data_IF_467299087270
#
_entry.id   IF_467299087270
#
_cell.length_a   1.000
_cell.length_b   1.000
_cell.length_c   1.000
_cell.angle_alpha   90.00
_cell.angle_beta   90.00
_cell.angle_gamma   90.00
#
_symmetry.space_group_name_H-M   'P 1'
#
loop_
_entity.id
_entity.type
_entity.pdbx_description
1 polymer ?
#
# COMPACT_ATOMS: atom_id res chain seq x y z
N UNK A 1 13.14 9.47 2.35
CA UNK A 1 11.50 9.71 2.38
C UNK A 1 11.64 8.10 3.49
N UNK A 2 10.49 8.18 4.02
CA UNK A 2 10.39 6.99 5.15
C UNK A 2 10.42 5.32 4.34
N UNK A 3 10.82 4.74 3.11
CA UNK A 3 10.52 3.28 2.82
C UNK A 3 10.90 2.37 3.43
N UNK A 4 9.46 1.69 3.84
CA UNK A 4 9.38 0.27 4.25
C UNK A 4 9.43 -0.65 3.33
N UNK A 5 10.47 -1.92 3.06
CA UNK A 5 9.94 -3.11 2.48
C UNK A 5 8.95 -4.15 3.12
N UNK A 6 8.21 -4.89 2.10
CA UNK A 6 7.33 -5.49 2.74
C UNK A 6 6.94 -6.21 1.45
N UNK A 7 6.63 -7.44 1.68
CA UNK A 7 5.66 -8.56 0.36
C UNK A 7 4.13 -8.45 0.66
N UNK A 8 3.49 -8.31 -0.95
CA UNK A 8 2.35 -8.53 -1.14
C UNK A 8 2.35 -10.09 -1.47
N UNK A 9 1.13 -10.65 -1.13
CA UNK A 9 0.50 -11.32 -1.22
C UNK A 9 -1.24 -11.23 -2.04
N UNK A 10 -1.05 -11.96 -3.27
CA UNK A 10 -2.49 -12.26 -3.58
C UNK A 10 -2.56 -13.82 -4.37
N UNK A 11 -3.49 -14.34 -3.83
CA UNK A 11 -3.29 -15.68 -3.72
C UNK A 11 -2.32 -16.64 -3.75
N UNK A 12 -1.41 -17.15 -5.42
CA UNK A 12 -0.27 -17.87 -4.80
C UNK A 12 0.66 -17.37 -5.16
N UNK A 13 1.11 -15.85 -5.64
CA UNK A 13 1.65 -15.02 -6.20
C UNK A 13 2.35 -13.91 -5.03
N UNK A 14 3.50 -13.85 -4.88
CA UNK A 14 4.07 -12.79 -3.73
C UNK A 14 5.30 -12.04 -4.13
N UNK A 15 5.04 -11.17 -4.70
CA UNK A 15 6.61 -9.78 -4.76
C UNK A 15 6.65 -8.79 -3.42
N UNK A 16 7.88 -8.71 -3.54
CA UNK A 16 8.57 -7.91 -2.38
C UNK A 16 8.74 -6.28 -3.23
N UNK A 17 8.34 -5.55 -2.04
CA UNK A 17 8.17 -4.21 -2.75
C UNK A 17 8.50 -2.99 -1.34
N UNK A 18 8.89 -1.53 -2.13
CA UNK A 18 9.32 -0.71 -1.00
C UNK A 18 8.25 0.11 -1.42
N UNK A 19 7.59 0.11 0.19
CA UNK A 19 5.95 1.06 -0.20
C UNK A 19 6.91 2.18 1.22
N UNK A 20 6.28 4.04 0.50
CA UNK A 20 6.47 5.06 1.31
C UNK A 20 5.24 5.14 2.03
N UNK A 21 6.12 5.61 3.50
CA UNK A 21 4.96 5.90 4.19
C UNK A 21 4.71 7.31 4.73
N UNK A 22 3.07 7.44 3.73
CA UNK A 22 2.91 9.02 3.67
C UNK A 22 1.41 9.48 4.58
N UNK A 23 1.80 9.86 5.67
CA UNK A 23 0.90 10.65 6.51
C UNK A 23 0.20 11.67 5.99
N UNK A 24 0.42 12.03 4.29
CA UNK A 24 -0.40 12.84 3.81
C UNK A 24 -1.30 12.54 3.12
N UNK A 25 -1.18 10.96 2.58
CA UNK A 25 -2.27 10.09 1.67
C UNK A 25 -3.24 9.39 2.63
N UNK A 26 -4.73 9.73 2.46
CA UNK A 26 -5.50 9.00 2.86
C UNK A 26 -6.01 7.16 3.05
N UNK A 27 -5.50 7.06 1.65
CA UNK A 27 -5.88 5.66 1.48
C UNK A 27 -4.27 5.08 0.92
N UNK A 28 -3.99 3.82 0.79
CA UNK A 28 -2.62 3.26 0.28
C UNK A 28 -3.03 3.35 -1.30
N UNK A 29 -2.04 3.39 -2.14
CA UNK A 29 -2.35 3.45 -3.84
C UNK A 29 -0.85 2.49 -4.27
N UNK A 30 -1.57 1.39 -5.23
CA UNK A 30 -0.64 0.34 -5.43
C UNK A 30 -0.49 0.67 -7.23
N UNK A 31 0.58 0.92 -7.84
CA UNK A 31 0.81 0.95 -9.01
C UNK A 31 0.11 -0.16 -9.77
N UNK A 32 -0.43 0.17 -10.90
CA UNK A 32 -0.78 -0.65 -12.26
C UNK A 32 -0.17 -1.65 -12.24
N UNK A 33 1.70 -2.02 -12.31
CA UNK A 33 2.19 -2.80 -12.50
C UNK A 33 2.11 -3.70 -11.24
N UNK A 34 2.63 -3.31 -10.45
CA UNK A 34 2.46 -4.00 -9.26
C UNK A 34 1.14 -4.99 -8.95
N UNK A 35 0.03 -4.72 -9.35
CA UNK A 35 -0.95 -5.75 -9.47
C UNK A 35 -1.45 -6.18 -10.51
N UNK A 36 -0.62 -6.22 -11.80
CA UNK A 36 -0.44 -7.15 -12.19
C UNK A 36 0.69 -8.37 -12.01
N UNK A 37 2.13 -7.39 -11.91
CA UNK A 37 2.55 -9.11 -10.97
C UNK A 37 1.84 -9.75 -10.13
N UNK A 38 1.39 -9.19 -9.51
CA UNK A 38 0.63 -10.02 -8.18
C UNK A 38 -0.14 -11.54 -8.99
N UNK A 39 -0.72 -10.93 -10.23
CA UNK A 39 -1.78 -11.16 -11.07
C UNK A 39 -3.12 -11.01 -10.96
N UNK A 40 -3.27 -9.77 -10.18
CA UNK A 40 -4.69 -9.29 -10.17
C UNK A 40 -4.77 -8.65 -12.11
N UNK A 41 -6.27 -9.03 -11.81
CA UNK A 41 -6.99 -8.59 -13.12
C UNK A 41 -7.67 -7.36 -13.08
N UNK A 42 -7.40 -5.97 -14.05
CA UNK A 42 -7.80 -5.01 -13.72
C UNK A 42 -9.29 -4.67 -13.55
N UNK A 43 -9.69 -5.76 -14.63
CA UNK A 43 -11.42 -5.71 -15.18
C UNK A 43 -12.07 -6.32 -14.46
N UNK A 44 -11.50 -7.29 -13.12
CA UNK A 44 -12.39 -7.88 -12.71
C UNK A 44 -12.78 -6.93 -11.12
N UNK A 45 -11.74 -5.91 -11.25
CA UNK A 45 -12.03 -4.74 -10.02
C UNK A 45 -13.07 -4.12 -10.42
N UNK A 46 -14.38 -3.84 -9.73
CA UNK A 46 -15.36 -2.96 -9.91
C UNK A 46 -15.34 -2.14 -8.94
N UNK A 47 -14.55 -2.08 -7.76
CA UNK A 47 -15.02 -0.84 -7.00
C UNK A 47 -13.98 0.58 -7.63
N UNK A 48 -14.70 1.40 -7.84
CA UNK A 48 -14.21 2.78 -7.85
C UNK A 48 -13.58 3.48 -6.96
N UNK A 49 -12.07 3.47 -6.75
CA UNK A 49 -12.06 4.57 -5.70
C UNK A 49 -11.51 6.05 -5.92
N UNK A 50 -12.23 7.19 -5.63
CA UNK A 50 -11.83 8.13 -5.79
C UNK A 50 -10.44 8.87 -5.36
N UNK A 51 -9.59 9.56 -6.77
CA UNK A 51 -8.40 9.96 -5.77
C UNK A 51 -8.46 11.36 -5.84
N UNK A 52 -7.86 12.09 -4.93
CA UNK A 52 -7.13 13.49 -5.40
C UNK A 52 -5.62 13.75 -5.20
N UNK A 53 -5.72 15.41 -5.54
CA UNK A 53 -4.39 15.42 -5.25
C UNK A 53 -4.00 15.42 -6.50
N UNK A 54 -2.42 15.47 -7.09
CA UNK A 54 -2.05 14.80 -8.17
C UNK A 54 -2.44 13.41 -8.63
N UNK A 55 -3.41 12.85 -8.05
CA UNK A 55 -3.62 11.82 -8.65
C UNK A 55 -5.35 11.63 -8.96
N UNK A 56 -5.97 12.86 -8.77
CA UNK A 56 -7.58 13.07 -9.35
C UNK A 56 -8.18 12.73 -10.54
N UNK A 57 -7.53 12.66 -11.41
CA UNK A 57 -7.78 12.37 -12.75
C UNK A 57 -7.43 11.10 -13.08
N UNK A 58 -7.01 10.19 -11.99
CA UNK A 58 -6.14 8.60 -12.49
C UNK A 58 -7.83 7.60 -12.10
N UNK A 59 -7.71 6.69 -13.35
CA UNK A 59 -8.93 5.64 -12.76
C UNK A 59 -7.71 4.73 -12.01
N UNK A 60 -8.57 4.15 -10.73
CA UNK A 60 -8.30 3.81 -9.85
C UNK A 60 -9.38 2.75 -9.29
N UNK A 61 -9.45 1.47 -8.82
CA UNK A 61 -10.16 0.66 -8.54
C UNK A 61 -9.38 0.01 -7.34
N UNK A 62 -10.51 -0.68 -6.41
CA UNK A 62 -10.28 -1.24 -5.20
C UNK A 62 -9.53 -2.24 -5.24
N UNK A 63 -8.43 -2.52 -4.69
CA UNK A 63 -8.04 -4.60 -4.37
C UNK A 63 -7.27 -4.54 -3.38
N UNK A 64 -7.60 -5.76 -2.94
CA UNK A 64 -7.38 -6.17 -1.57
C UNK A 64 -6.19 -7.42 -1.50
N UNK A 65 -5.24 -7.18 -1.10
CA UNK A 65 -3.93 -7.98 -1.17
C UNK A 65 -3.67 -8.34 0.21
N UNK A 66 -2.85 -9.19 0.66
CA UNK A 66 -2.05 -9.62 2.14
C UNK A 66 -0.86 -8.74 1.90
N UNK A 67 -0.73 -8.08 3.16
CA UNK A 67 1.00 -7.48 3.17
C UNK A 67 1.52 -8.21 4.45
N UNK A 68 3.01 -8.68 4.32
CA UNK A 68 3.44 -9.15 5.32
C UNK A 68 5.07 -8.20 5.55
N UNK A 69 4.99 -7.46 6.82
CA UNK A 69 6.02 -6.91 7.15
C UNK A 69 6.89 -7.43 8.05
N UNK A 70 8.38 -7.82 7.38
CA UNK A 70 9.32 -8.58 8.42
C UNK A 70 8.68 -9.67 8.70
N UNK A 71 8.41 -9.95 10.13
CA UNK A 71 8.27 -10.82 10.70
C UNK A 71 6.75 -11.18 11.41
N UNK A 72 6.40 -9.83 10.98
CA UNK A 72 4.76 -9.66 11.78
C UNK A 72 3.74 -10.82 11.08
N UNK A 73 2.09 -10.97 11.78
CA UNK A 73 1.33 -11.66 11.01
C UNK A 73 0.75 -11.06 9.98
N UNK A 74 0.73 -11.81 8.79
CA UNK A 74 0.30 -10.85 8.00
C UNK A 74 -0.99 -10.24 8.09
N UNK A 75 -1.25 -9.26 7.56
CA UNK A 75 -2.87 -8.45 7.33
C UNK A 75 -3.38 -7.92 5.99
N UNK A 76 -4.24 -7.99 5.49
CA UNK A 76 -5.11 -7.60 4.34
C UNK A 76 -5.16 -6.05 4.85
N UNK A 77 -4.73 -5.48 3.59
CA UNK A 77 -4.33 -4.51 2.98
C UNK A 77 -5.19 -4.12 1.20
N UNK A 78 -5.83 -3.30 1.94
CA UNK A 78 -6.69 -2.30 0.84
C UNK A 78 -5.81 -1.43 0.26
N UNK A 79 -6.32 -1.27 -1.03
CA UNK A 79 -5.51 -0.34 -2.16
C UNK A 79 -6.70 0.25 -2.61
N UNK A 80 -6.05 1.75 -3.54
CA UNK A 80 -6.48 2.20 -4.74
C UNK A 80 -5.41 1.78 -5.73
N UNK A 81 -5.57 0.71 -6.45
CA UNK A 81 -4.86 0.36 -7.53
C UNK A 81 -5.42 1.09 -8.54
N UNK A 82 -4.46 2.01 -9.65
CA UNK A 82 -4.10 2.87 -10.22
C UNK A 82 -3.80 2.59 -11.43
N UNK A 83 -4.15 2.93 -12.76
CA UNK A 83 -4.26 2.48 -14.20
C UNK A 83 -3.03 3.78 -14.31
N UNK A 84 -1.97 3.66 -13.79
CA UNK A 84 -1.08 5.09 -13.77
C UNK A 84 0.90 4.07 -13.69
N UNK A 85 1.62 3.51 -14.22
CA UNK A 85 2.45 3.48 -13.76
C UNK A 85 3.87 4.78 -13.14
N UNK A 86 4.79 4.10 -12.97
CA UNK A 86 6.08 5.25 -12.18
C UNK A 86 5.60 6.06 -11.42
N UNK A 87 4.73 4.80 -10.06
CA UNK A 87 4.74 5.73 -8.81
C UNK A 87 4.97 4.83 -7.58
N UNK A 88 5.58 4.87 -6.73
CA UNK A 88 6.00 4.01 -5.35
C UNK A 88 4.48 3.38 -5.09
N UNK A 89 4.72 2.25 -4.70
CA UNK A 89 3.69 1.63 -3.57
C UNK A 89 3.40 2.78 -2.65
N UNK A 90 2.17 3.03 -1.66
CA UNK A 90 2.11 4.47 -1.07
C UNK A 90 1.01 3.97 0.43
N UNK A 91 1.73 3.87 1.39
CA UNK A 91 1.10 3.77 2.45
C UNK A 91 -0.49 5.01 3.18
N UNK A 92 -0.90 4.78 3.52
CA UNK A 92 -2.10 5.93 3.73
C UNK A 92 -2.46 5.67 4.98
N UNK A 93 -3.10 6.85 6.10
CA UNK A 93 -3.97 6.48 6.63
C UNK A 93 -4.93 5.41 7.23
N UNK A 94 -5.65 5.15 5.99
CA UNK A 94 -6.75 3.97 6.20
C UNK A 94 -5.81 2.46 6.16
N UNK A 95 -6.61 1.96 6.50
CA UNK A 95 -6.14 0.26 7.06
C UNK A 95 -4.65 0.20 7.21
N UNK A 96 -3.49 0.85 6.56
CA UNK A 96 -1.97 0.14 6.84
C UNK A 96 -2.03 0.65 8.54
N UNK A 97 -2.10 2.22 8.75
CA UNK A 97 -1.67 3.03 9.79
C UNK A 97 -2.85 2.44 10.65
N UNK A 98 -4.15 1.79 10.62
CA UNK A 98 -4.72 1.28 11.32
C UNK A 98 -4.37 0.18 11.68
N UNK A 99 -3.51 -1.00 11.37
CA UNK A 99 -2.98 -2.04 11.63
C UNK A 99 -1.94 -1.74 12.28
N UNK A 100 -0.70 -0.80 12.01
CA UNK A 100 0.18 -0.76 13.02
C UNK A 100 0.32 0.85 13.42
N UNK A 101 0.82 0.64 14.27
CA UNK A 101 1.86 2.27 14.89
C UNK A 101 3.24 2.52 14.65
N UNK A 102 2.91 3.77 13.46
CA UNK A 102 4.27 4.58 13.19
C UNK A 102 4.73 5.38 13.70
N UNK A 103 5.82 5.52 14.27
CA UNK A 103 6.75 6.45 14.77
C UNK A 103 8.06 7.36 13.77
N UNK A 104 7.65 8.62 13.81
CA UNK A 104 8.98 9.08 12.65
C UNK A 104 10.20 9.74 13.29
N UNK A 105 11.16 9.50 13.57
CA UNK A 105 11.91 10.03 13.94
C UNK A 105 13.04 11.25 12.94
N UNK A 106 12.32 12.36 12.38
CA UNK A 106 13.09 13.21 11.41
C UNK A 106 14.50 13.56 11.15
N UNK A 107 14.54 13.87 12.71
CA UNK A 107 16.00 14.64 12.83
C UNK A 107 17.37 13.49 12.69
N UNK A 108 16.59 11.94 13.11
CA UNK A 108 17.71 10.68 12.59
C UNK A 108 17.28 10.00 11.87
N UNK A 109 16.54 10.61 10.84
CA UNK A 109 16.33 9.72 9.74
C UNK A 109 15.12 7.91 9.80
N UNK A 110 14.91 8.07 10.69
CA UNK A 110 14.68 6.95 10.90
C UNK A 110 12.93 6.53 10.79
N UNK A 111 12.58 5.21 11.15
CA UNK A 111 11.22 5.28 11.15
C UNK A 111 11.04 3.97 12.12
N UNK A 112 9.98 3.86 13.21
CA UNK A 112 9.40 2.80 13.81
C UNK A 112 8.57 2.22 13.64
N UNK A 113 8.10 0.74 13.16
CA UNK A 113 6.80 0.03 12.84
C UNK A 113 6.68 -0.77 13.79
N UNK A 114 5.47 -1.10 14.50
CA UNK A 114 4.71 -1.95 15.51
C UNK A 114 3.40 -2.26 15.23
N UNK A 115 2.97 -3.69 15.40
CA UNK A 115 1.87 -3.92 14.75
C UNK A 115 0.52 -3.59 16.69
N UNK A 116 -0.28 -3.08 15.91
CA UNK A 116 -0.69 -3.10 17.31
C UNK A 116 -1.54 -4.06 18.03
N UNK A 117 -1.26 -4.15 19.40
CA UNK A 117 -1.75 -5.01 20.23
C UNK A 117 -2.96 -5.50 19.88
N UNK A 118 -3.09 -6.84 19.46
CA UNK A 118 -4.34 -7.47 19.44
C UNK A 118 -5.49 -7.47 21.13
#
# INVERSE_FOLDING_TARGET
MPYLPLVLTLGNRSLEVMALLDTGASVNVLPYEVGLQLGAVWENQTVSIPLSGNLARSDSRGLVVSGTIARFPPVLLGFAWIEIGDIPVIFGHMNFFAEFNICFYRHELAFEVCPKEG
#
